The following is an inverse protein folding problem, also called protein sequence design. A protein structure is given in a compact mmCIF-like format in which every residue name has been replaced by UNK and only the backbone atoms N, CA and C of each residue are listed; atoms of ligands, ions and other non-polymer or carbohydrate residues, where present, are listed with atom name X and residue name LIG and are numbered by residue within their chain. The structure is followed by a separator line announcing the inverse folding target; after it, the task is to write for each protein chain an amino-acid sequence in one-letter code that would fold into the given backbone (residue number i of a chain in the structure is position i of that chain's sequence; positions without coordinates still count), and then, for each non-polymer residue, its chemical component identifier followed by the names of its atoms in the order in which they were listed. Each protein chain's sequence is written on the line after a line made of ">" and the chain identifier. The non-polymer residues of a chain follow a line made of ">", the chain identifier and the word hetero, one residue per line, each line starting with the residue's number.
data_IF_797627175851
#
_entry.id   IF_797627175851
#
_cell.length_a   1.000
_cell.length_b   1.000
_cell.length_c   1.000
_cell.angle_alpha   90.00
_cell.angle_beta   90.00
_cell.angle_gamma   90.00
#
_symmetry.space_group_name_H-M   'P 1'
#
loop_
_entity.id
_entity.type
_entity.pdbx_description
1 polymer ?
#
# COMPACT_ATOMS: atom_id res chain seq x y z
N UNK A 1 64.62 -11.31 -43.44
CA UNK A 1 63.85 -10.27 -44.01
C UNK A 1 62.93 -10.77 -44.82
N UNK A 2 61.89 -11.46 -44.01
CA UNK A 2 60.61 -10.40 -43.34
C UNK A 2 60.09 -9.81 -43.94
N UNK A 3 58.29 -10.11 -43.94
CA UNK A 3 57.56 -10.36 -43.36
C UNK A 3 56.33 -10.81 -44.44
N UNK A 4 55.00 -11.82 -44.13
CA UNK A 4 54.01 -11.15 -43.71
C UNK A 4 53.27 -13.06 -43.75
N UNK A 5 51.85 -13.15 -42.79
CA UNK A 5 51.68 -14.11 -42.48
C UNK A 5 50.28 -14.23 -43.35
N UNK A 6 50.11 -15.96 -43.61
CA UNK A 6 48.36 -15.89 -44.09
C UNK A 6 47.81 -16.83 -42.58
N UNK A 7 46.36 -16.99 -42.18
CA UNK A 7 46.09 -18.45 -42.00
C UNK A 7 44.65 -18.41 -42.13
N UNK A 8 44.76 -19.65 -41.91
CA UNK A 8 43.35 -20.17 -43.23
C UNK A 8 41.64 -20.52 -42.12
N UNK A 9 40.76 -20.49 -42.72
CA UNK A 9 39.39 -21.00 -42.02
C UNK A 9 39.77 -22.66 -42.38
N UNK A 10 39.13 -23.36 -41.43
CA UNK A 10 38.94 -24.51 -41.62
C UNK A 10 37.34 -25.05 -40.72
N UNK A 11 36.05 -25.72 -41.47
CA UNK A 11 34.90 -26.03 -40.62
C UNK A 11 35.03 -27.49 -39.87
N UNK A 12 34.40 -27.44 -39.02
CA UNK A 12 33.98 -28.47 -38.26
C UNK A 12 33.09 -28.47 -37.63
N UNK A 13 31.80 -29.86 -37.99
CA UNK A 13 30.54 -30.25 -37.75
C UNK A 13 31.02 -31.29 -35.85
N UNK A 14 30.49 -30.91 -34.89
CA UNK A 14 29.60 -32.43 -34.76
C UNK A 14 29.12 -32.10 -32.70
N UNK A 15 28.05 -33.06 -32.77
CA UNK A 15 27.49 -33.66 -31.69
C UNK A 15 27.15 -32.87 -30.33
N UNK A 16 25.77 -32.87 -30.14
CA UNK A 16 24.84 -32.90 -29.05
C UNK A 16 25.90 -33.71 -27.72
N UNK A 17 25.41 -33.77 -27.00
CA UNK A 17 25.69 -34.09 -25.68
C UNK A 17 24.97 -33.63 -24.53
N UNK A 18 24.05 -34.43 -24.11
CA UNK A 18 22.59 -35.00 -23.08
C UNK A 18 24.08 -35.01 -21.41
N UNK A 19 24.34 -33.76 -20.39
CA UNK A 19 24.63 -34.44 -19.19
C UNK A 19 23.91 -33.97 -18.27
N UNK A 20 23.12 -34.96 -17.56
CA UNK A 20 22.73 -34.71 -16.00
C UNK A 20 23.75 -34.81 -15.59
N UNK A 21 23.97 -34.28 -13.93
CA UNK A 21 24.43 -34.07 -12.58
C UNK A 21 23.77 -34.74 -12.03
N UNK A 22 23.93 -36.05 -11.57
CA UNK A 22 23.77 -36.97 -10.24
C UNK A 22 23.77 -36.12 -8.94
N UNK A 23 23.19 -36.02 -8.02
CA UNK A 23 23.48 -35.61 -6.65
C UNK A 23 23.87 -36.99 -5.40
N UNK A 24 24.91 -36.48 -4.93
CA UNK A 24 24.95 -37.57 -3.73
C UNK A 24 23.99 -37.83 -2.15
N UNK A 25 23.52 -38.85 -2.27
CA UNK A 25 23.12 -39.35 -0.94
C UNK A 25 23.70 -38.74 0.86
N UNK A 26 24.10 -38.29 1.49
CA UNK A 26 24.61 -38.22 3.03
C UNK A 26 23.55 -38.02 3.95
N UNK A 27 23.47 -39.52 4.29
CA UNK A 27 22.72 -40.23 5.31
C UNK A 27 23.40 -39.95 6.60
N UNK A 28 23.30 -38.44 7.64
CA UNK A 28 23.76 -37.98 8.41
C UNK A 28 22.27 -38.50 9.55
N UNK A 29 22.30 -39.84 10.11
CA UNK A 29 21.22 -40.02 11.63
C UNK A 29 21.89 -39.91 12.50
N UNK A 30 20.82 -38.73 12.98
CA UNK A 30 20.94 -37.87 14.78
C UNK A 30 20.00 -37.95 15.11
N UNK A 31 19.06 -38.78 16.12
CA UNK A 31 18.16 -39.13 16.63
C UNK A 31 18.23 -39.10 18.43
N UNK A 32 17.63 -37.92 18.55
CA UNK A 32 17.08 -37.62 20.07
C UNK A 32 15.57 -36.45 19.83
N UNK A 33 14.55 -36.67 21.01
CA UNK A 33 13.37 -36.85 20.28
C UNK A 33 12.75 -35.11 20.88
N UNK A 34 11.98 -34.28 19.99
CA UNK A 34 10.90 -33.74 20.37
C UNK A 34 9.84 -33.86 20.98
N UNK A 35 9.12 -33.58 22.67
CA UNK A 35 8.19 -34.21 22.66
C UNK A 35 6.79 -33.36 22.52
N UNK A 36 6.05 -34.16 21.39
CA UNK A 36 4.47 -33.55 20.76
C UNK A 36 3.62 -33.30 22.10
N UNK A 37 3.52 -32.61 22.48
CA UNK A 37 2.81 -31.90 23.14
C UNK A 37 1.27 -31.78 22.50
N UNK A 38 0.26 -33.32 23.07
CA UNK A 38 -1.28 -32.91 22.50
C UNK A 38 -1.51 -32.18 23.29
N UNK A 39 -2.53 -31.23 23.09
CA UNK A 39 -3.21 -30.04 23.27
C UNK A 39 -4.52 -31.04 23.00
N UNK A 40 -5.39 -31.59 24.15
CA UNK A 40 -7.14 -32.26 23.64
C UNK A 40 -7.75 -30.83 24.21
N UNK A 41 -8.65 -31.02 23.19
CA UNK A 41 -9.66 -30.19 22.76
C UNK A 41 -10.66 -30.39 24.46
N UNK A 42 -10.58 -29.28 25.29
CA UNK A 42 -11.96 -29.70 26.52
C UNK A 42 -12.76 -28.46 26.58
N UNK A 43 -14.19 -28.47 26.11
CA UNK A 43 -14.56 -27.56 25.98
C UNK A 43 -15.49 -27.75 27.57
N UNK A 44 -15.31 -25.96 27.97
CA UNK A 44 -16.17 -25.92 29.40
C UNK A 44 -16.90 -24.69 28.94
N UNK A 45 -18.20 -24.83 29.25
CA UNK A 45 -18.97 -24.01 28.94
C UNK A 45 -18.82 -23.36 29.94
N UNK A 46 -18.48 -21.98 30.68
CA UNK A 46 -19.12 -21.47 31.18
C UNK A 46 -20.24 -19.65 30.64
N UNK A 47 -20.83 -20.15 31.60
CA UNK A 47 -22.42 -19.18 31.20
C UNK A 47 -22.36 -18.65 31.96
N UNK A 48 -21.30 -16.72 31.88
CA UNK A 48 -21.93 -16.09 32.93
C UNK A 48 -22.51 -14.26 32.02
N UNK A 49 -23.92 -15.28 32.45
CA UNK A 49 -24.85 -13.79 32.09
C UNK A 49 -24.29 -12.53 32.80
N UNK A 50 -23.85 -11.27 31.66
CA UNK A 50 -23.82 -10.13 32.04
C UNK A 50 -24.96 -9.95 31.05
N UNK A 51 -26.28 -9.22 31.97
CA UNK A 51 -27.30 -8.46 31.50
C UNK A 51 -26.73 -7.15 30.80
N UNK A 52 -26.46 -6.98 29.74
CA UNK A 52 -26.46 -5.51 29.15
C UNK A 52 -27.49 -5.44 28.32
N UNK A 53 -28.40 -4.18 28.78
CA UNK A 53 -29.38 -3.58 28.25
C UNK A 53 -29.17 -2.90 26.82
N UNK A 54 -29.61 -3.65 25.90
CA UNK A 54 -29.94 -3.11 24.82
C UNK A 54 -30.80 -1.92 24.14
N UNK A 55 -30.38 -1.23 23.78
CA UNK A 55 -30.69 0.17 23.30
C UNK A 55 -31.16 -0.52 21.82
N UNK A 56 -32.30 -1.27 21.73
CA UNK A 56 -33.08 -1.58 20.51
C UNK A 56 -33.35 0.22 19.95
N UNK A 57 -32.50 0.94 19.16
CA UNK A 57 -32.86 1.36 18.09
C UNK A 57 -33.16 0.63 16.35
N UNK A 58 -35.01 0.38 16.78
CA UNK A 58 -34.99 0.05 15.24
C UNK A 58 -34.37 1.08 14.26
N UNK A 59 -33.40 0.81 13.41
CA UNK A 59 -33.25 1.48 12.27
C UNK A 59 -34.14 0.59 11.34
N UNK A 60 -35.42 1.01 10.90
CA UNK A 60 -36.44 0.46 10.09
C UNK A 60 -35.32 0.79 8.47
N UNK A 61 -35.23 -0.33 7.56
CA UNK A 61 -34.54 -0.25 6.53
C UNK A 61 -36.33 0.05 5.83
N UNK A 62 -36.36 1.36 5.40
CA UNK A 62 -37.46 2.08 4.68
C UNK A 62 -37.00 3.59 4.16
N UNK A 63 -36.92 3.38 2.78
CA UNK A 63 -36.94 4.83 2.41
C UNK A 63 -35.39 5.75 2.51
N UNK A 64 -34.64 5.18 1.74
CA UNK A 64 -33.42 5.84 1.03
C UNK A 64 -33.82 6.25 -0.52
N UNK A 65 -35.22 6.79 -0.55
CA UNK A 65 -34.76 7.16 -2.09
C UNK A 65 -33.87 8.21 -2.59
N UNK A 66 -33.91 8.05 -3.33
CA UNK A 66 -33.01 8.98 -4.43
C UNK A 66 -32.94 10.96 -3.55
N UNK A 67 -31.52 11.01 -3.35
CA UNK A 67 -31.07 12.38 -3.71
C UNK A 67 -30.50 12.56 -4.84
N UNK A 68 -31.57 13.15 -5.71
CA UNK A 68 -30.74 13.72 -6.85
C UNK A 68 -29.64 14.51 -6.37
N UNK A 69 -28.59 14.49 -7.29
CA UNK A 69 -27.81 15.72 -7.52
C UNK A 69 -26.62 15.37 -6.67
N UNK A 70 -25.76 14.13 -7.16
CA UNK A 70 -24.61 13.87 -6.14
C UNK A 70 -23.35 14.57 -6.26
N UNK A 71 -22.78 15.40 -5.06
CA UNK A 71 -21.51 16.64 -4.80
C UNK A 71 -21.41 14.90 -3.55
N UNK A 72 -19.81 14.39 -3.86
CA UNK A 72 -19.21 13.79 -2.87
C UNK A 72 -19.41 14.46 -2.03
N UNK A 73 -19.72 14.29 -0.44
CA UNK A 73 -19.66 14.84 0.68
C UNK A 73 -18.43 14.85 1.18
N UNK A 74 -17.77 15.90 1.97
CA UNK A 74 -16.72 15.56 2.83
C UNK A 74 -16.73 14.80 3.99
N UNK A 75 -17.68 14.38 4.40
CA UNK A 75 -17.54 13.33 4.94
C UNK A 75 -17.65 11.79 4.45
N UNK A 76 -18.16 11.80 3.35
CA UNK A 76 -18.24 10.36 2.85
C UNK A 76 -16.95 10.17 2.12
N UNK A 77 -15.99 11.56 1.41
CA UNK A 77 -14.54 11.76 1.04
C UNK A 77 -13.81 11.39 2.17
N UNK A 78 -13.77 11.89 3.35
CA UNK A 78 -12.91 11.43 4.63
C UNK A 78 -13.47 10.39 4.84
N UNK A 79 -14.33 9.27 4.85
CA UNK A 79 -14.38 8.03 5.18
C UNK A 79 -13.54 7.32 4.67
N UNK A 80 -13.25 7.45 3.39
CA UNK A 80 -12.82 6.77 2.73
C UNK A 80 -10.75 6.72 3.12
N UNK A 81 -10.31 7.36 4.41
CA UNK A 81 -9.11 6.85 4.93
C UNK A 81 -8.28 8.01 5.21
N UNK A 82 -8.91 9.21 4.50
CA UNK A 82 -8.22 11.03 4.49
C UNK A 82 -9.01 11.66 5.46
N UNK A 83 -7.83 12.79 5.42
CA UNK A 83 -8.27 13.95 6.19
C UNK A 83 -8.63 15.29 5.67
N UNK A 84 -7.75 14.99 4.25
CA UNK A 84 -8.14 16.22 3.00
C UNK A 84 -9.70 16.41 2.58
N UNK A 85 -9.82 18.07 2.19
CA UNK A 85 -10.79 18.05 1.38
C UNK A 85 -10.92 17.10 0.23
N UNK A 86 -12.25 17.01 -0.51
CA UNK A 86 -12.10 16.43 -1.86
C UNK A 86 -11.58 17.07 -3.02
N UNK A 87 -10.52 16.40 -3.72
CA UNK A 87 -9.93 16.89 -4.56
C UNK A 87 -10.42 17.72 -5.58
N UNK A 88 -10.22 19.00 -6.23
CA UNK A 88 -11.04 19.64 -7.16
C UNK A 88 -11.15 18.85 -8.39
N UNK A 89 -10.08 18.41 -9.04
CA UNK A 89 -10.38 17.62 -10.39
C UNK A 89 -11.03 16.19 -9.70
N UNK A 90 -10.76 15.75 -8.81
CA UNK A 90 -11.94 14.35 -8.47
C UNK A 90 -13.55 14.62 -8.52
N UNK A 91 -13.78 16.00 -7.62
CA UNK A 91 -15.14 16.04 -7.39
C UNK A 91 -16.12 16.46 -9.35
N UNK A 92 -14.93 17.29 -10.32
CA UNK A 92 -15.08 17.61 -11.60
C UNK A 92 -15.69 16.52 -12.09
N UNK A 93 -14.71 15.77 -12.36
CA UNK A 93 -14.82 14.30 -12.97
C UNK A 93 -15.99 13.33 -12.39
N UNK A 94 -16.45 13.89 -11.53
CA UNK A 94 -17.47 12.87 -10.57
C UNK A 94 -18.68 13.40 -11.27
N UNK A 95 -18.95 14.49 -10.90
CA UNK A 95 -19.36 15.56 -11.63
C UNK A 95 -20.05 15.40 -13.28
N UNK A 96 -18.84 15.46 -13.97
CA UNK A 96 -18.61 14.90 -15.47
C UNK A 96 -19.90 13.99 -15.81
N UNK A 97 -19.27 12.42 -14.55
CA UNK A 97 -19.77 11.68 -14.69
C UNK A 97 -21.29 11.20 -14.79
N UNK A 98 -21.98 12.16 -13.56
CA UNK A 98 -23.27 12.18 -13.24
C UNK A 98 -24.26 12.82 -14.46
N UNK A 99 -23.41 14.11 -15.19
CA UNK A 99 -23.89 14.58 -15.97
C UNK A 99 -24.02 13.65 -17.02
N UNK A 100 -22.97 13.38 -17.17
CA UNK A 100 -23.18 11.90 -18.49
C UNK A 100 -24.12 10.70 -18.22
N UNK A 101 -24.91 10.26 -16.66
CA UNK A 101 -26.07 9.80 -16.82
C UNK A 101 -27.15 10.25 -17.21
N UNK A 102 -27.46 11.36 -16.85
CA UNK A 102 -28.49 12.54 -16.93
C UNK A 102 -28.50 12.58 -19.23
N UNK A 103 -27.13 12.81 -19.11
CA UNK A 103 -27.27 12.47 -21.00
C UNK A 103 -27.53 11.92 -21.53
N UNK A 104 -27.37 10.37 -20.69
CA UNK A 104 -27.77 9.57 -21.86
C UNK A 104 -28.81 8.99 -21.24
N UNK A 105 -29.28 9.02 -20.23
CA UNK A 105 -30.58 8.43 -19.64
C UNK A 105 -30.27 7.09 -19.06
N UNK A 106 -29.02 6.92 -18.57
CA UNK A 106 -28.79 5.41 -18.63
C UNK A 106 -27.41 5.63 -17.00
N UNK A 107 -28.21 4.74 -15.80
CA UNK A 107 -26.85 4.37 -14.90
C UNK A 107 -25.52 3.63 -15.13
N UNK A 108 -24.47 4.22 -14.76
CA UNK A 108 -23.11 3.83 -14.09
C UNK A 108 -23.24 2.82 -13.94
N UNK A 109 -22.92 1.61 -14.12
CA UNK A 109 -22.63 -0.03 -13.63
C UNK A 109 -21.16 -0.53 -13.98
N UNK A 110 -21.07 -0.96 -12.98
CA UNK A 110 -19.66 -1.45 -12.43
C UNK A 110 -19.32 -2.60 -12.53
N UNK A 111 -18.43 -3.24 -13.16
CA UNK A 111 -18.08 -4.27 -12.97
C UNK A 111 -16.79 -4.94 -13.73
N UNK A 112 -16.97 -6.60 -14.05
CA UNK A 112 -15.70 -7.63 -14.14
C UNK A 112 -14.04 -7.13 -13.40
N UNK A 113 -13.49 -7.75 -13.97
CA UNK A 113 -11.73 -7.57 -13.17
C UNK A 113 -11.72 -6.17 -13.12
N UNK A 114 -11.14 -5.39 -12.04
CA UNK A 114 -10.98 -4.00 -11.41
C UNK A 114 -12.17 -2.90 -11.10
N UNK A 115 -13.59 -3.37 -11.14
CA UNK A 115 -14.72 -2.73 -11.30
C UNK A 115 -14.89 -1.81 -11.90
N UNK A 116 -14.48 -1.86 -13.29
CA UNK A 116 -14.61 -0.81 -14.59
C UNK A 116 -16.01 -0.69 -14.75
N UNK A 117 -16.45 0.72 -15.38
CA UNK A 117 -17.81 1.27 -15.85
C UNK A 117 -17.70 0.14 -16.86
N UNK A 118 -19.05 -0.45 -17.47
CA UNK A 118 -19.81 -1.49 -18.46
C UNK A 118 -20.63 -0.73 -19.31
N UNK A 119 -20.84 -1.15 -20.29
CA UNK A 119 -22.11 -0.91 -21.33
C UNK A 119 -21.63 0.38 -21.95
N UNK A 120 -22.57 0.64 -22.80
CA UNK A 120 -22.75 1.51 -24.01
C UNK A 120 -21.90 3.35 -22.50
N UNK A 121 -22.57 3.07 -21.83
CA UNK A 121 -22.16 4.12 -20.88
C UNK A 121 -20.49 4.24 -20.91
N UNK A 122 -19.68 3.38 -20.36
CA UNK A 122 -18.29 2.89 -20.63
C UNK A 122 -17.73 3.61 -22.15
N UNK A 123 -18.32 3.02 -23.05
CA UNK A 123 -17.59 3.43 -24.62
C UNK A 123 -17.98 5.09 -24.80
N UNK A 124 -19.04 5.61 -24.10
CA UNK A 124 -19.25 7.13 -24.30
C UNK A 124 -18.24 7.92 -23.03
N UNK A 125 -18.37 7.51 -22.35
CA UNK A 125 -17.27 8.00 -21.41
C UNK A 125 -16.19 7.57 -21.88
N UNK A 126 -15.25 6.80 -22.02
CA UNK A 126 -14.08 6.78 -22.81
C UNK A 126 -13.69 7.56 -24.28
N UNK A 127 -14.58 7.47 -24.81
CA UNK A 127 -14.72 8.52 -25.85
C UNK A 127 -14.60 9.90 -25.57
N UNK A 128 -15.33 10.42 -24.26
CA UNK A 128 -14.94 11.82 -23.55
C UNK A 128 -13.79 11.71 -23.29
N UNK A 129 -13.53 10.95 -22.28
CA UNK A 129 -11.82 10.79 -21.67
C UNK A 129 -10.92 10.63 -22.62
N UNK A 130 -10.87 10.04 -23.72
CA UNK A 130 -9.81 10.30 -24.67
C UNK A 130 -9.64 11.14 -25.54
N UNK A 131 -10.80 12.37 -25.50
CA UNK A 131 -10.95 13.31 -26.15
C UNK A 131 -10.48 14.31 -25.35
N UNK A 132 -10.51 14.30 -24.14
CA UNK A 132 -9.80 15.01 -22.86
C UNK A 132 -9.01 15.26 -23.07
N UNK A 133 -7.90 13.80 -22.43
CA UNK A 133 -6.68 13.13 -22.26
C UNK A 133 -5.77 13.86 -23.71
N UNK A 134 -6.56 13.70 -24.88
CA UNK A 134 -5.45 14.12 -26.49
C UNK A 134 -5.19 16.13 -25.93
N UNK A 135 -6.53 16.35 -25.97
CA UNK A 135 -6.34 17.78 -25.60
C UNK A 135 -5.61 18.51 -24.63
N UNK A 136 -4.73 17.76 -23.62
CA UNK A 136 -3.80 18.22 -22.11
C UNK A 136 -2.79 18.10 -23.28
N UNK A 137 -2.26 19.33 -23.42
CA UNK A 137 -0.76 19.45 -24.18
C UNK A 137 0.40 19.09 -22.84
N UNK A 138 0.29 19.31 -21.32
CA UNK A 138 1.12 19.22 -20.91
C UNK A 138 0.98 17.66 -19.56
N UNK A 139 2.19 16.74 -19.84
CA UNK A 139 2.13 15.41 -19.07
C UNK A 139 1.60 15.38 -17.85
N UNK A 140 2.02 16.71 -17.16
CA UNK A 140 1.74 16.78 -15.60
C UNK A 140 0.11 16.71 -15.18
N UNK A 141 -0.43 17.75 -16.18
CA UNK A 141 -2.16 17.62 -16.18
C UNK A 141 -2.63 16.33 -16.55
N UNK A 142 -1.55 15.59 -17.48
CA UNK A 142 -2.02 14.26 -18.06
C UNK A 142 -2.42 13.28 -16.74
N UNK A 143 -1.35 13.42 -15.76
CA UNK A 143 -0.76 12.54 -14.82
C UNK A 143 -1.97 12.78 -13.70
N UNK A 144 -2.40 14.19 -13.70
CA UNK A 144 -3.45 14.32 -12.49
C UNK A 144 -4.76 14.35 -13.19
N UNK A 145 -5.59 14.38 -14.31
CA UNK A 145 -6.47 13.69 -15.11
C UNK A 145 -6.56 12.23 -14.81
N UNK A 146 -5.73 11.51 -15.35
CA UNK A 146 -5.46 10.15 -15.21
C UNK A 146 -5.70 9.57 -13.43
N UNK A 147 -5.01 10.25 -12.22
CA UNK A 147 -5.30 10.04 -11.56
C UNK A 147 -6.45 10.64 -10.82
N UNK A 148 -7.00 11.55 -10.48
CA UNK A 148 -8.39 11.95 -10.40
C UNK A 148 -9.22 10.89 -11.20
N UNK A 149 -9.36 10.47 -12.32
CA UNK A 149 -10.42 10.11 -12.92
C UNK A 149 -10.31 8.25 -12.60
N UNK A 150 -9.05 7.75 -12.22
CA UNK A 150 -9.09 6.57 -11.35
C UNK A 150 -9.76 6.50 -9.99
N UNK A 151 -9.33 7.51 -9.47
CA UNK A 151 -10.26 8.06 -8.09
C UNK A 151 -11.43 8.25 -7.58
N UNK A 152 -12.35 8.73 -8.71
CA UNK A 152 -13.81 8.95 -9.57
C UNK A 152 -14.52 7.84 -9.29
N UNK A 153 -13.97 7.50 -10.78
CA UNK A 153 -14.36 6.00 -10.80
C UNK A 153 -14.94 4.91 -9.90
N UNK A 154 -13.83 4.86 -9.00
CA UNK A 154 -13.48 4.00 -7.93
C UNK A 154 -14.32 4.32 -6.75
N UNK A 155 -14.54 5.80 -5.73
CA UNK A 155 -15.18 6.43 -5.42
C UNK A 155 -16.93 5.66 -5.99
N UNK A 156 -17.52 6.58 -6.99
CA UNK A 156 -18.84 5.83 -7.28
C UNK A 156 -19.08 4.29 -7.81
N UNK A 157 -18.16 3.48 -8.10
CA UNK A 157 -18.32 2.00 -7.91
C UNK A 157 -17.81 1.17 -6.80
N UNK A 158 -17.46 2.08 -6.19
CA UNK A 158 -17.44 1.60 -4.10
C UNK A 158 -18.73 1.70 -3.49
N UNK A 159 -18.91 3.45 -3.79
CA UNK A 159 -20.24 3.48 -2.68
C UNK A 159 -21.57 2.41 -2.85
N UNK A 160 -22.31 2.31 -1.59
CA UNK A 160 -22.93 1.60 -0.68
C UNK A 160 -22.81 0.06 -0.63
N UNK A 161 -21.61 -0.35 -0.94
CA UNK A 161 -21.41 -1.83 -1.30
C UNK A 161 -19.86 -1.76 -0.44
N UNK A 162 -18.73 -1.22 -0.52
CA UNK A 162 -17.55 -1.24 0.67
C UNK A 162 -17.71 -0.32 1.82
N UNK A 163 -17.19 -0.78 2.80
CA UNK A 163 -16.64 -0.40 4.14
C UNK A 163 -15.44 0.38 4.36
N UNK A 164 -15.97 1.77 4.38
CA UNK A 164 -15.13 2.92 3.95
C UNK A 164 -14.14 3.17 4.90
N UNK A 165 -13.72 2.37 5.82
CA UNK A 165 -12.59 2.22 7.18
C UNK A 165 -11.46 0.53 6.33
N UNK A 166 -12.23 -0.09 6.15
CA UNK A 166 -11.22 -1.45 5.41
C UNK A 166 -11.86 -2.06 4.05
N UNK A 167 -12.48 -1.15 3.41
CA UNK A 167 -12.68 -1.59 1.98
C UNK A 167 -12.85 -2.75 1.19
N UNK A 168 -13.32 -3.44 2.45
CA UNK A 168 -13.81 -5.00 2.68
C UNK A 168 -15.29 -4.61 1.99
N UNK A 169 -16.09 -5.88 1.24
CA UNK A 169 -17.89 -5.24 1.02
C UNK A 169 -18.21 -5.29 2.39
N UNK A 170 -19.57 -4.97 3.05
CA UNK A 170 -20.01 -4.33 3.97
C UNK A 170 -20.08 -6.06 5.32
N UNK A 171 -20.67 -7.21 3.85
CA UNK A 171 -20.66 -8.75 4.57
C UNK A 171 -19.05 -9.63 5.10
N UNK A 172 -18.04 -8.94 4.44
CA UNK A 172 -16.93 -9.12 5.05
C UNK A 172 -15.90 -8.19 5.58
N UNK A 173 -17.04 -7.02 6.03
CA UNK A 173 -15.92 -6.21 6.90
C UNK A 173 -15.22 -6.82 8.52
N UNK A 174 -13.91 -6.53 8.24
CA UNK A 174 -13.02 -6.93 9.40
C UNK A 174 -12.67 -5.61 10.35
N UNK A 175 -13.21 -4.38 10.19
CA UNK A 175 -13.17 -3.48 11.24
C UNK A 175 -13.10 -3.87 12.67
N UNK A 176 -13.75 -4.87 12.76
CA UNK A 176 -13.85 -4.98 14.79
C UNK A 176 -13.14 -5.88 15.34
N UNK A 177 -12.29 -7.01 14.28
CA UNK A 177 -11.39 -7.73 14.47
C UNK A 177 -9.73 -7.26 14.35
N UNK A 178 -9.61 -5.77 14.19
CA UNK A 178 -8.73 -4.98 14.00
C UNK A 178 -8.16 -4.46 15.45
N UNK A 179 -7.44 -4.53 15.91
CA UNK A 179 -6.66 -3.44 17.15
C UNK A 179 -5.88 -2.60 16.68
N UNK A 180 -6.70 -1.23 17.36
CA UNK A 180 -6.37 0.19 17.07
C UNK A 180 -5.31 0.21 18.26
N UNK A 181 -3.68 1.00 17.64
CA UNK A 181 -3.16 1.14 18.93
C UNK A 181 -2.80 2.93 18.59
N UNK A 182 -2.15 4.20 19.00
CA UNK A 182 -1.30 4.83 18.95
C UNK A 182 0.42 4.81 18.22
N UNK A 183 0.07 5.40 17.11
CA UNK A 183 1.79 5.37 16.74
C UNK A 183 2.52 6.15 17.83
N UNK A 184 3.84 5.99 17.77
CA UNK A 184 4.61 6.96 18.47
C UNK A 184 5.07 8.14 18.34
N UNK A 185 4.61 9.59 18.90
CA UNK A 185 3.95 10.61 18.64
C UNK A 185 5.61 10.99 17.45
N UNK A 186 6.40 10.77 17.96
CA UNK A 186 7.67 11.17 17.05
C UNK A 186 8.21 10.70 15.58
N UNK A 187 7.27 9.07 15.11
CA UNK A 187 6.90 8.87 14.01
C UNK A 187 5.63 9.03 13.07
N UNK A 188 5.67 9.32 11.47
CA UNK A 188 4.46 9.93 10.95
C UNK A 188 4.99 8.72 9.62
N UNK A 189 3.49 8.04 9.68
CA UNK A 189 3.28 7.58 8.30
C UNK A 189 2.81 8.29 7.10
N UNK A 190 3.48 8.60 5.95
CA UNK A 190 3.11 9.01 4.90
C UNK A 190 2.65 7.87 3.86
N UNK A 191 1.46 7.34 3.34
CA UNK A 191 1.04 6.31 2.94
C UNK A 191 0.77 7.14 1.20
N UNK A 192 1.90 6.98 -0.01
CA UNK A 192 2.30 7.12 -1.04
C UNK A 192 1.50 6.19 -2.35
N UNK A 193 -0.06 6.40 -2.52
CA UNK A 193 -0.61 4.81 -3.00
C UNK A 193 -1.12 5.85 -4.47
N UNK A 194 -0.45 4.67 -5.28
CA UNK A 194 -0.94 5.00 -6.50
C UNK A 194 -2.55 4.44 -6.83
N UNK A 195 -3.06 5.31 -7.80
CA UNK A 195 -4.74 5.54 -7.81
C UNK A 195 -5.44 4.69 -8.45
N UNK A 196 -4.56 3.49 -8.81
CA UNK A 196 -5.29 1.99 -9.26
C UNK A 196 -5.26 1.24 -8.14
N UNK A 197 -4.38 1.77 -7.12
CA UNK A 197 -4.42 1.06 -5.63
C UNK A 197 -5.63 1.41 -4.21
N UNK A 198 -6.06 2.25 -4.65
CA UNK A 198 -7.43 3.57 -4.41
C UNK A 198 -8.35 2.12 -4.06
N UNK A 199 -8.66 2.15 -2.78
CA UNK A 199 -10.10 1.65 -2.14
C UNK A 199 -10.21 0.04 -3.18
N UNK A 200 -9.16 -0.53 -3.46
CA UNK A 200 -8.68 -1.77 -3.61
C UNK A 200 -8.54 -2.77 -2.50
N UNK A 201 -9.46 -3.66 -2.22
CA UNK A 201 -10.17 -5.10 -0.86
C UNK A 201 -8.84 -5.17 -0.38
N UNK A 202 -7.57 -6.02 -1.42
CA UNK A 202 -6.32 -6.57 -0.94
C UNK A 202 -5.09 -5.40 -1.11
N UNK A 203 -5.33 -4.16 -1.26
CA UNK A 203 -4.46 -3.15 -0.43
C UNK A 203 -4.14 -3.30 1.10
N UNK A 204 -2.81 -3.28 1.41
CA UNK A 204 -2.48 -3.41 2.79
C UNK A 204 -1.91 -2.20 3.36
N UNK A 205 -1.24 -0.89 2.25
CA UNK A 205 -1.55 0.10 2.91
C UNK A 205 -2.56 1.20 3.93
N UNK A 206 -3.84 0.53 3.75
CA UNK A 206 -4.90 1.06 4.56
C UNK A 206 -4.91 0.48 5.81
N UNK A 207 -4.19 -0.74 6.13
CA UNK A 207 -4.05 -1.29 7.39
C UNK A 207 -3.24 0.17 8.52
N UNK A 208 -2.52 0.95 7.88
CA UNK A 208 -2.03 1.68 8.55
C UNK A 208 -2.64 2.65 9.35
N UNK A 209 -3.97 2.99 8.72
CA UNK A 209 -4.48 4.22 9.27
C UNK A 209 -6.01 3.50 10.18
N UNK A 210 -6.39 2.04 9.75
CA UNK A 210 -7.00 1.21 10.60
C UNK A 210 -6.02 0.84 11.97
N UNK A 211 -5.03 0.53 12.20
CA UNK A 211 -4.19 0.40 13.56
C UNK A 211 -4.08 1.78 13.50
N UNK A 212 -3.44 2.91 13.07
CA UNK A 212 -2.94 3.83 14.53
C UNK A 212 -3.60 5.36 14.06
N UNK A 213 -4.65 4.93 13.05
CA UNK A 213 -5.77 6.55 12.86
C UNK A 213 -5.20 6.99 11.54
N UNK A 214 -6.13 8.04 10.58
CA UNK A 214 -5.51 8.79 9.82
C UNK A 214 -4.88 10.00 9.92
N UNK A 215 -4.55 10.35 10.97
CA UNK A 215 -3.45 11.32 11.27
C UNK A 215 -1.87 10.80 11.78
N UNK A 216 -2.13 9.95 11.65
CA UNK A 216 -0.63 9.39 12.15
C UNK A 216 -0.04 8.46 10.74
N UNK A 217 -1.48 8.03 10.50
CA UNK A 217 -1.05 7.33 8.68
C UNK A 217 -1.72 7.83 8.03
N UNK A 218 -1.33 9.12 7.14
CA UNK A 218 -1.82 9.68 6.09
C UNK A 218 -1.72 9.47 4.43
N UNK A 219 -2.77 9.37 3.97
CA UNK A 219 -2.72 9.46 2.75
C UNK A 219 -2.55 10.32 1.80
N UNK A 220 -1.34 9.46 1.24
CA UNK A 220 -1.02 10.70 -0.21
C UNK A 220 -1.40 9.57 -1.82
N UNK A 221 -2.35 10.68 -2.42
CA UNK A 221 -2.74 10.14 -3.64
C UNK A 221 -1.42 9.95 -4.87
N UNK A 222 -1.24 9.41 -5.55
CA UNK A 222 0.01 9.62 -6.60
C UNK A 222 -0.62 10.55 -7.88
N UNK A 223 -0.44 11.75 -7.78
CA UNK A 223 -0.57 12.70 -8.94
C UNK A 223 -1.95 13.47 -8.44
N UNK A 224 -1.87 13.76 -7.49
CA UNK A 224 -3.30 14.09 -6.44
C UNK A 224 -2.75 15.45 -6.10
N UNK A 225 -2.21 16.62 -6.92
CA UNK A 225 -1.82 18.30 -6.27
C UNK A 225 -2.06 18.35 -4.44
N UNK A 226 -2.73 18.21 -4.63
CA UNK A 226 -3.78 18.79 -3.03
C UNK A 226 -3.15 18.04 -1.70
N UNK A 227 -3.23 16.69 -2.18
CA UNK A 227 -2.41 15.70 -1.38
C UNK A 227 -0.91 15.88 -1.33
N UNK A 228 -0.12 15.41 -2.58
CA UNK A 228 1.08 15.99 -3.11
C UNK A 228 1.39 17.25 -1.88
N UNK A 229 0.53 18.28 -2.15
CA UNK A 229 0.85 19.78 -1.24
C UNK A 229 1.11 19.64 0.27
N UNK A 230 -0.11 18.64 0.60
CA UNK A 230 -0.01 18.61 2.03
C UNK A 230 1.07 18.30 2.19
N UNK A 231 1.13 16.71 1.90
CA UNK A 231 2.31 16.01 2.28
C UNK A 231 3.77 16.47 2.46
N UNK A 232 4.19 17.32 1.24
CA UNK A 232 5.09 18.18 0.79
C UNK A 232 5.22 19.44 2.06
N UNK A 233 4.05 20.14 2.27
CA UNK A 233 4.04 20.88 3.52
C UNK A 233 4.29 20.70 4.54
N UNK A 234 3.75 19.49 4.49
CA UNK A 234 4.36 18.71 6.58
C UNK A 234 6.48 18.25 6.39
N UNK A 235 6.43 17.79 5.24
CA UNK A 235 7.93 17.10 4.93
C UNK A 235 8.69 18.52 5.36
N UNK A 236 8.24 19.97 4.91
CA UNK A 236 9.31 21.07 4.33
C UNK A 236 9.28 21.20 6.00
N UNK A 237 8.60 21.39 6.34
CA UNK A 237 8.47 21.73 8.30
C UNK A 237 9.01 21.20 8.81
N UNK A 238 8.83 19.54 9.19
CA UNK A 238 10.15 18.72 9.19
C UNK A 238 11.86 18.62 9.30
N UNK A 239 11.63 19.23 7.91
CA UNK A 239 13.04 19.65 7.16
C UNK A 239 14.12 18.37 6.89
N UNK A 240 14.86 17.88 5.79
CA UNK A 240 15.36 17.09 5.10
C UNK A 240 15.69 15.53 5.72
N UNK A 241 16.57 16.26 7.36
CA UNK A 241 17.25 15.29 7.84
C UNK A 241 16.10 14.14 8.76
N UNK A 242 14.44 14.81 8.63
CA UNK A 242 13.72 14.12 9.63
C UNK A 242 12.79 13.21 8.25
N UNK A 243 12.91 13.42 6.92
CA UNK A 243 12.13 12.64 5.63
C UNK A 243 13.19 10.97 5.57
N UNK A 244 12.35 10.05 5.01
CA UNK A 244 12.65 8.75 5.18
C UNK A 244 12.04 8.75 3.64
N UNK A 245 12.53 7.57 3.05
CA UNK A 245 11.48 6.76 1.63
C UNK A 245 12.00 5.93 1.95
N UNK A 246 11.04 4.59 2.28
CA UNK A 246 11.16 3.73 2.60
C UNK A 246 10.85 2.60 0.78
N UNK A 247 12.08 2.73 0.09
CA UNK A 247 12.32 2.07 -1.05
C UNK A 247 13.59 1.37 -1.32
N UNK A 248 13.26 0.36 -1.72
CA UNK A 248 14.90 -0.55 -2.02
C UNK A 248 15.78 -0.01 -3.48
N UNK A 249 16.28 1.20 -3.50
CA UNK A 249 16.92 2.01 -4.40
C UNK A 249 18.25 1.22 -4.51
N UNK A 250 18.84 0.64 -5.36
CA UNK A 250 20.10 0.13 -5.56
C UNK A 250 20.79 1.03 -6.15
N UNK A 251 20.85 2.55 -5.96
CA UNK A 251 21.72 3.79 -7.30
C UNK A 251 21.66 4.88 -6.02
N UNK A 252 20.85 4.84 -4.94
CA UNK A 252 21.24 5.91 -4.23
C UNK A 252 21.85 5.11 -2.90
N UNK A 253 22.88 5.79 -2.07
CA UNK A 253 23.21 5.49 -0.78
C UNK A 253 22.27 4.74 0.08
N UNK A 254 22.31 3.40 -0.15
CA UNK A 254 21.18 2.24 0.83
C UNK A 254 21.85 2.88 2.56
N UNK A 255 21.11 3.34 3.06
CA UNK A 255 21.29 3.37 4.70
C UNK A 255 19.95 1.92 5.52
N UNK A 256 21.09 1.04 5.83
CA UNK A 256 19.89 0.80 7.02
C UNK A 256 19.16 1.62 8.10
N UNK A 257 18.43 0.76 8.48
CA UNK A 257 17.81 1.81 9.71
C UNK A 257 18.90 2.41 10.54
N UNK A 258 19.67 1.36 10.79
CA UNK A 258 20.93 1.77 11.96
C UNK A 258 21.73 3.23 11.26
N UNK A 259 22.24 3.08 10.06
CA UNK A 259 23.14 3.94 9.22
C UNK A 259 21.98 5.29 8.92
N UNK A 260 20.67 5.11 8.94
CA UNK A 260 20.02 6.20 8.48
C UNK A 260 19.97 7.22 10.15
N UNK A 261 20.40 6.59 10.94
CA UNK A 261 20.16 7.43 12.51
C UNK A 261 21.86 7.16 13.19
N UNK A 262 22.47 6.22 12.85
CA UNK A 262 23.61 6.95 13.48
C UNK A 262 24.55 7.99 12.75
N UNK A 263 24.19 8.82 12.09
CA UNK A 263 24.96 10.13 12.06
C UNK A 263 24.61 11.23 12.59
N UNK A 264 23.45 10.89 13.37
CA UNK A 264 22.79 12.38 14.77
C UNK A 264 23.77 12.65 15.06
N UNK A 265 24.51 11.97 15.99
CA UNK A 265 25.28 11.63 17.06
C UNK A 265 26.79 12.35 16.82
N UNK A 266 27.21 13.23 15.75
CA UNK A 266 28.20 14.00 15.95
C UNK A 266 27.83 15.78 15.74
N UNK A 267 28.03 16.15 17.15
CA UNK A 267 28.09 17.35 17.29
C UNK A 267 27.84 17.37 18.94
N UNK A 268 28.84 17.46 19.72
CA UNK A 268 29.28 17.79 20.74
C UNK A 268 29.18 19.12 21.62
N UNK A 269 28.78 20.03 21.79
CA UNK A 269 29.35 20.92 22.66
C UNK A 269 28.65 22.73 22.27
N UNK A 270 27.56 23.47 22.43
CA UNK A 270 27.49 24.64 23.04
C UNK A 270 26.13 24.57 24.21
N UNK A 271 26.52 25.16 25.59
CA UNK A 271 25.16 25.44 25.95
C UNK A 271 24.38 26.37 25.61
N UNK A 272 22.69 25.99 25.48
CA UNK A 272 22.04 26.92 25.92
C UNK A 272 20.69 26.39 26.68
N UNK A 273 20.35 27.08 27.85
CA UNK A 273 18.88 25.90 28.09
C UNK A 273 17.74 26.83 27.75
N UNK A 274 17.02 25.69 27.36
CA UNK A 274 15.05 25.96 27.23
C UNK A 274 15.14 27.40 26.15
N UNK A 275 14.40 26.34 25.11
CA UNK A 275 13.11 26.82 24.30
C UNK A 275 12.61 25.89 23.25
N UNK A 276 11.13 25.39 23.67
CA UNK A 276 10.21 24.36 22.95
C UNK A 276 10.95 23.36 22.29
N UNK A 277 12.11 22.06 22.86
CA UNK A 277 11.89 20.80 22.45
C UNK A 277 10.66 20.03 21.87
N UNK A 278 9.80 20.85 21.19
CA UNK A 278 9.16 19.86 20.32
C UNK A 278 9.22 18.59 19.57
N UNK A 279 8.72 17.39 20.14
CA UNK A 279 8.87 16.41 19.18
C UNK A 279 9.24 16.40 18.16
N UNK A 280 10.11 15.98 17.78
CA UNK A 280 11.02 16.08 16.30
C UNK A 280 10.37 14.96 15.47
N UNK A 281 9.05 14.98 14.70
CA UNK A 281 8.38 14.01 14.63
C UNK A 281 9.28 13.62 12.93
N UNK A 282 9.61 12.07 12.72
CA UNK A 282 10.20 11.30 11.74
C UNK A 282 9.21 10.90 10.92
N UNK A 283 9.56 10.98 9.41
CA UNK A 283 8.26 11.01 8.54
C UNK A 283 9.02 10.34 7.74
N UNK A 284 8.09 9.56 7.37
CA UNK A 284 8.48 7.98 6.76
C UNK A 284 7.45 7.99 5.39
N UNK A 285 7.82 7.45 4.66
CA UNK A 285 7.02 8.16 2.95
C UNK A 285 7.06 6.57 2.85
N UNK A 286 6.11 5.36 2.77
CA UNK A 286 5.90 4.25 2.25
C UNK A 286 4.84 4.54 0.53
N UNK A 287 5.61 3.76 -0.20
CA UNK A 287 5.59 3.62 -1.64
C UNK A 287 4.64 2.80 -1.81
N UNK A 288 3.14 3.20 -1.95
CA UNK A 288 1.83 2.12 -1.88
C UNK A 288 1.61 2.01 -3.45
N UNK A 289 1.89 1.03 -3.95
CA UNK A 289 1.48 0.36 -5.53
C UNK A 289 1.96 -0.83 -5.88
N UNK A 290 1.93 -1.22 -7.00
CA UNK A 290 2.84 -2.12 -7.80
C UNK A 290 4.19 -1.98 -7.91
N UNK A 291 5.15 -2.59 -8.06
CA UNK A 291 6.60 -2.48 -8.16
C UNK A 291 6.56 -2.10 -9.45
N UNK A 292 5.85 -2.26 -10.92
CA UNK A 292 6.08 -1.74 -12.02
C UNK A 292 5.72 -0.42 -11.90
N UNK A 293 4.75 0.99 -11.03
CA UNK A 293 4.52 1.71 -10.61
C UNK A 293 5.26 2.45 -9.66
N UNK A 294 6.07 2.07 -8.55
CA UNK A 294 6.75 2.45 -7.32
C UNK A 294 7.59 3.25 -8.03
N UNK A 295 8.42 2.57 -9.55
CA UNK A 295 9.51 3.24 -9.70
C UNK A 295 9.43 4.90 -10.66
N UNK A 296 7.79 5.21 -11.25
CA UNK A 296 7.40 5.84 -11.36
C UNK A 296 7.09 7.23 -10.52
N UNK A 297 6.65 6.82 -8.93
CA UNK A 297 6.30 7.33 -8.17
C UNK A 297 7.41 8.17 -6.82
N UNK A 298 8.21 6.78 -7.39
CA UNK A 298 9.62 6.97 -6.46
C UNK A 298 10.55 8.18 -7.28
N UNK A 299 10.61 8.17 -8.57
CA UNK A 299 11.52 9.35 -9.45
C UNK A 299 10.63 10.48 -9.27
N UNK A 300 9.42 10.62 -9.30
CA UNK A 300 8.52 11.60 -8.83
C UNK A 300 8.81 12.61 -7.60
N UNK A 301 9.30 11.49 -6.42
CA UNK A 301 9.35 12.05 -4.89
C UNK A 301 10.69 12.73 -5.04
N UNK A 302 11.93 12.07 -6.04
CA UNK A 302 13.08 12.12 -5.90
C UNK A 302 13.31 13.90 -6.78
N UNK A 303 12.57 14.12 -7.67
CA UNK A 303 12.19 15.25 -8.50
C UNK A 303 11.63 16.31 -7.66
N UNK A 304 10.76 16.13 -6.88
CA UNK A 304 10.44 16.77 -5.73
C UNK A 304 11.15 17.55 -4.60
N UNK A 305 12.04 16.56 -4.16
CA UNK A 305 13.11 16.20 -3.08
C UNK A 305 14.25 17.85 -3.91
N UNK A 306 14.59 17.33 -4.76
CA UNK A 306 15.56 17.66 -5.50
C UNK A 306 14.85 19.68 -5.89
N UNK A 307 13.72 19.48 -6.16
CA UNK A 307 13.42 21.05 -6.13
C UNK A 307 13.09 21.79 -4.85
N UNK A 308 12.72 20.91 -3.86
CA UNK A 308 12.35 21.46 -2.49
C UNK A 308 13.37 22.15 -1.49
N UNK A 309 14.35 20.99 -1.53
CA UNK A 309 16.34 20.92 -1.13
C UNK A 309 17.20 20.84 -1.72
N UNK A 310 17.20 21.36 -3.10
CA UNK A 310 18.19 21.88 -3.86
C UNK A 310 18.51 19.71 -4.42
N UNK A 311 19.97 20.15 -5.30
CA UNK A 311 20.36 18.77 -6.06
C UNK A 311 20.40 17.22 -5.45
N UNK A 312 20.28 17.76 -4.14
CA UNK A 312 20.42 15.75 -3.05
C UNK A 312 19.43 15.60 -3.32
N UNK A 313 19.12 14.12 -3.28
CA UNK A 313 18.52 12.69 -3.29
C UNK A 313 17.63 12.84 -1.97
N UNK A 314 16.72 12.40 -1.95
CA UNK A 314 15.47 11.88 -0.87
C UNK A 314 16.05 10.60 -0.34
N UNK A 315 16.64 10.21 0.89
CA UNK A 315 17.17 9.67 1.36
C UNK A 315 16.55 8.59 1.70
N UNK A 316 16.23 7.33 1.24
CA UNK A 316 16.09 6.31 1.34
C UNK A 316 16.56 5.01 2.62
N UNK A 317 15.44 4.27 2.84
CA UNK A 317 16.07 2.73 4.01
C UNK A 317 15.59 2.12 3.00
N UNK A 318 15.87 1.10 2.82
CA UNK A 318 15.79 -0.37 2.46
C UNK A 318 15.92 -1.25 3.72
N UNK A 319 15.12 -2.13 3.47
CA UNK A 319 14.17 -3.10 4.66
C UNK A 319 14.95 -4.38 3.76
N UNK A 320 15.23 -5.29 4.70
CA UNK A 320 15.56 -6.81 4.74
C UNK A 320 14.00 -7.60 4.80
N UNK A 321 12.78 -7.45 4.19
CA UNK A 321 12.14 -7.67 5.59
C UNK A 321 12.21 -9.34 4.80
N UNK A 322 11.61 -10.05 5.14
CA UNK A 322 10.96 -11.55 5.45
C UNK A 322 10.05 -11.57 4.58
N UNK A 323 9.68 -12.63 4.41
CA UNK A 323 8.11 -13.27 4.07
C UNK A 323 6.90 -12.69 4.84
N UNK A 324 6.25 -11.68 4.58
CA UNK A 324 4.85 -11.15 4.78
C UNK A 324 3.94 -12.24 4.43
N UNK A 325 2.82 -12.40 5.53
CA UNK A 325 1.95 -13.17 5.67
C UNK A 325 0.69 -13.29 4.07
N UNK A 326 0.60 -12.33 3.41
CA UNK A 326 -0.19 -11.88 2.55
C UNK A 326 0.47 -12.47 0.96
N UNK A 327 2.09 -13.21 1.11
CA UNK A 327 2.17 -13.59 0.09
C UNK A 327 1.68 -15.05 -0.43
N UNK A 328 0.73 -15.33 0.81
CA UNK A 328 0.11 -16.44 0.25
C UNK A 328 -1.24 -16.08 -0.50
N UNK A 329 -1.40 -15.22 -0.72
CA UNK A 329 -2.73 -14.99 -1.82
C UNK A 329 -2.38 -14.41 -2.67
N UNK A 330 -0.68 -14.56 -3.13
CA UNK A 330 -0.08 -13.72 -4.45
C UNK A 330 -0.31 -14.79 -5.60
N UNK A 331 -0.12 -14.84 -6.83
CA UNK A 331 -0.25 -16.54 -7.90
C UNK A 331 1.73 -16.08 -7.74
N UNK A 332 1.99 -15.41 -7.27
CA UNK A 332 4.05 -16.00 -7.73
C UNK A 332 4.27 -15.02 -6.16
N UNK A 333 4.71 -15.48 -4.90
CA UNK A 333 5.21 -14.72 -3.99
C UNK A 333 6.89 -14.59 -4.13
N UNK A 334 7.07 -13.49 -3.69
CA UNK A 334 8.13 -13.17 -4.11
C UNK A 334 8.87 -13.06 -2.64
N UNK A 335 9.96 -13.26 -2.03
CA UNK A 335 10.44 -13.47 -0.80
C UNK A 335 11.28 -12.07 -0.57
N UNK A 336 11.74 -11.30 -2.01
CA UNK A 336 12.43 -9.73 -1.83
C UNK A 336 11.34 -8.34 -2.09
N UNK A 337 10.33 -9.33 -1.61
CA UNK A 337 9.19 -7.88 -2.06
C UNK A 337 8.13 -8.16 -1.34
N UNK A 338 8.31 -7.38 -0.01
CA UNK A 338 6.78 -7.33 0.56
C UNK A 338 6.05 -6.37 0.64
N UNK A 339 4.72 -6.37 1.45
CA UNK A 339 3.76 -5.73 1.48
C UNK A 339 3.82 -4.45 2.06
N UNK A 340 3.34 -3.43 2.02
CA UNK A 340 3.38 -2.02 2.16
C UNK A 340 3.05 -2.15 3.71
N UNK A 341 2.53 -2.81 4.32
CA UNK A 341 1.99 -2.67 5.71
C UNK A 341 3.17 -3.86 6.68
N UNK A 342 3.32 -4.50 5.83
CA UNK A 342 4.73 -5.38 6.45
C UNK A 342 6.14 -4.86 6.59
N UNK A 343 6.04 -3.57 5.14
CA UNK A 343 7.04 -3.04 5.25
C UNK A 343 7.11 -1.85 6.42
N UNK A 344 6.12 -1.41 6.86
CA UNK A 344 6.00 -0.46 7.78
C UNK A 344 5.99 -0.93 9.00
N UNK A 345 5.93 -2.67 9.65
CA UNK A 345 5.82 -3.34 10.34
C UNK A 345 7.38 -3.83 10.44
N UNK A 346 8.19 -4.00 9.77
CA UNK A 346 9.72 -4.18 9.52
C UNK A 346 10.06 -2.59 10.04
N UNK A 347 10.17 -1.83 9.40
CA UNK A 347 10.81 -0.56 9.69
C UNK A 347 10.79 -0.22 11.53
N UNK A 348 9.20 -0.26 11.85
CA UNK A 348 8.73 0.05 13.46
C UNK A 348 9.72 -1.12 14.24
N UNK A 349 9.76 -2.32 13.77
CA UNK A 349 10.98 -3.76 14.45
C UNK A 349 12.09 -3.12 14.27
N UNK A 350 12.91 -2.53 13.24
CA UNK A 350 14.47 -2.06 13.14
C UNK A 350 14.21 -0.88 13.91
N UNK A 351 13.64 0.09 14.11
CA UNK A 351 13.94 1.64 15.17
C UNK A 351 13.59 0.84 16.22
N UNK A 352 13.02 -0.21 16.75
CA UNK A 352 13.18 -0.88 18.31
C UNK A 352 14.29 -0.79 18.68
N UNK A 353 15.24 -1.53 17.67
CA UNK A 353 16.62 -1.87 18.39
C UNK A 353 17.62 -0.88 18.32
N UNK A 354 17.22 0.40 18.04
CA UNK A 354 18.35 1.96 18.34
C UNK A 354 17.86 2.24 19.89
N UNK A 355 19.08 2.79 20.77
CA UNK A 355 19.33 3.02 21.56
C UNK A 355 18.30 4.11 21.69
N UNK A 356 17.72 5.53 20.68
CA UNK A 356 16.81 6.33 21.16
C UNK A 356 15.09 5.64 20.88
N UNK A 357 14.85 4.17 20.43
CA UNK A 357 13.55 3.74 20.50
C UNK A 357 13.26 2.96 21.23
N UNK A 358 14.45 2.32 21.92
CA UNK A 358 14.45 1.07 23.03
C UNK A 358 13.24 0.91 23.83
N UNK A 359 13.13 2.06 24.52
CA UNK A 359 12.02 2.39 25.57
C UNK A 359 10.67 2.54 25.09
N UNK A 360 10.35 2.77 23.89
CA UNK A 360 9.20 2.77 22.95
C UNK A 360 8.08 1.86 22.60
N UNK A 361 8.44 0.89 22.70
CA UNK A 361 7.45 -0.03 22.48
C UNK A 361 7.23 -0.62 21.31
N UNK A 362 7.86 0.23 20.19
CA UNK A 362 8.09 -0.49 18.69
C UNK A 362 7.41 -1.24 18.34
N UNK A 363 7.94 -2.70 18.32
CA UNK A 363 7.69 -4.05 18.58
C UNK A 363 6.00 -4.57 18.21
N UNK A 364 5.83 -4.17 20.11
CA UNK A 364 3.97 -4.53 19.78
C UNK A 364 3.58 -3.50 19.13
N UNK A 365 3.97 -2.09 18.52
CA UNK A 365 2.99 -1.48 17.57
C UNK A 365 3.80 -2.53 15.75
N UNK A 366 4.38 -2.81 15.54
CA UNK A 366 5.00 -3.90 14.66
C UNK A 366 3.71 -4.96 14.70
N UNK A 367 3.73 -5.63 15.96
CA UNK A 367 2.73 -7.19 16.01
C UNK A 367 1.57 -6.34 15.76
N UNK A 368 0.71 -5.37 15.82
CA UNK A 368 -0.19 -4.84 15.74
C UNK A 368 -0.98 -4.86 14.14
N UNK A 369 0.36 -4.56 13.50
CA UNK A 369 0.29 -4.49 12.21
C UNK A 369 -0.04 -6.09 11.74
N UNK A 370 0.95 -6.68 12.49
CA UNK A 370 1.15 -8.13 11.51
C UNK A 370 -0.19 -8.44 12.15
N UNK A 371 -0.98 -8.78 13.00
CA UNK A 371 -2.52 -8.98 13.48
C UNK A 371 -3.00 -8.26 12.54
N UNK A 372 -3.41 -7.52 11.80
CA UNK A 372 -4.22 -6.89 11.25
C UNK A 372 -4.03 -7.17 9.95
N UNK A 373 -2.96 -7.48 9.36
CA UNK A 373 -2.35 -8.16 8.08
C UNK A 373 -3.21 -9.95 8.33
N UNK A 374 -2.92 -10.18 9.54
CA UNK A 374 -3.35 -11.50 9.52
C UNK A 374 -5.33 -11.31 9.29
N UNK A 375 -5.90 -10.51 10.16
CA UNK A 375 -7.19 -10.26 9.84
C UNK A 375 -7.91 -10.28 8.51
N UNK A 376 -6.93 -9.00 7.78
CA UNK A 376 -6.88 -9.01 6.33
C UNK A 376 -7.35 -10.68 5.74
N UNK A 377 -6.17 -11.06 5.53
CA UNK A 377 -5.72 -12.25 5.10
C UNK A 377 -7.33 -13.13 5.52
N UNK A 378 -7.34 -13.59 6.45
CA UNK A 378 -8.72 -14.43 6.70
C UNK A 378 -9.80 -14.05 6.20
N UNK A 379 -10.30 -12.51 6.28
CA UNK A 379 -11.59 -11.95 5.31
C UNK A 379 -11.43 -12.04 4.38
N UNK A 380 -10.01 -11.99 3.32
CA UNK A 380 -10.19 -11.95 2.11
C UNK A 380 -10.43 -13.67 1.69
N UNK A 381 -9.59 -14.72 2.10
CA UNK A 381 -9.43 -16.14 2.34
C UNK A 381 -10.67 -16.92 2.27
N UNK A 382 -11.92 -16.29 3.32
CA UNK A 382 -13.48 -16.70 3.66
C UNK A 382 -14.24 -15.89 2.37
N UNK A 383 -14.02 -14.51 1.62
CA UNK A 383 -14.44 -14.35 0.43
C UNK A 383 -14.06 -15.20 -0.54
N UNK A 384 -13.08 -15.69 -0.62
CA UNK A 384 -13.02 -16.02 -2.05
C UNK A 384 -13.40 -17.39 -1.92
N UNK A 385 -13.35 -18.59 -0.38
CA UNK A 385 -13.69 -19.65 -0.70
C UNK A 385 -15.46 -19.11 -0.97
N UNK A 386 -16.11 -18.50 -0.16
CA UNK A 386 -17.52 -18.16 -0.59
C UNK A 386 -18.32 -17.61 -2.17
N UNK A 387 -17.27 -16.99 -2.51
CA UNK A 387 -17.47 -16.75 -4.20
C UNK A 387 -17.07 -17.97 -4.91
N UNK A 388 -16.70 -19.20 -4.42
CA UNK A 388 -16.89 -20.28 -4.83
C UNK A 388 -15.18 -20.49 -5.91
N UNK A 389 -14.15 -19.37 -4.93
CA UNK A 389 -12.64 -19.68 -5.93
C UNK A 389 -11.43 -20.24 -4.66
N UNK A 390 -11.19 -21.09 -5.49
CA UNK A 390 -10.05 -21.49 -4.54
C UNK A 390 -8.87 -20.50 -3.90
N UNK A 391 -8.96 -20.96 -2.57
CA UNK A 391 -7.51 -20.28 -1.99
C UNK A 391 -6.76 -19.86 -2.74
N UNK A 392 -5.66 -21.07 -3.08
CA UNK A 392 -4.47 -20.99 -3.49
C UNK A 392 -4.77 -20.27 -5.10
N UNK A 393 -3.99 -19.30 -5.78
CA UNK A 393 -3.86 -18.55 -7.23
C UNK A 393 -3.64 -19.97 -7.58
N UNK A 394 -3.97 -20.54 -8.42
CA UNK A 394 -3.44 -21.17 -9.63
C UNK A 394 -2.15 -19.82 -10.33
N UNK A 395 -0.87 -20.92 -10.24
CA UNK A 395 -0.36 -20.13 -11.44
C UNK A 395 -0.91 -19.81 -12.99
N UNK A 396 -0.72 -18.95 -12.99
CA UNK A 396 -1.29 -18.43 -15.03
C UNK A 396 -0.45 -18.79 -15.44
N UNK A 397 -0.65 -20.38 -16.52
CA UNK A 397 0.56 -20.79 -17.35
C UNK A 397 0.59 -19.70 -17.83
N UNK A 398 1.94 -19.09 -18.27
CA UNK A 398 2.25 -18.14 -19.21
C UNK A 398 2.36 -19.21 -20.76
N UNK A 399 1.72 -18.44 -21.56
CA UNK A 399 1.35 -19.59 -22.76
C UNK A 399 2.64 -18.67 -23.26
N UNK A 400 3.78 -19.02 -23.39
CA UNK A 400 5.09 -19.10 -24.27
C UNK A 400 4.25 -19.10 -25.43
N UNK A 401 4.73 -17.67 -26.43
CA UNK A 401 4.46 -17.91 -27.52
C UNK A 401 5.59 -17.08 -28.42
#
# INVERSE_FOLDING_TARGET
>A
MGHSLGLLGIVQMKLVSTLLPTKPFFLCNCSVPFPLCFWNKTRVLLTRRYSYLRPHSSFSYTNMAQEEGVVVSLQEWQGWGTTSPLPTMVAQIVHDLKGLEQDLDAHMRFGGNGGKLQGNFRIQEDKKHRATYQALADSEKKLQFYSARQIACRILGSRGYLCQKCWLPMEDCMCSEVTSCSLHQGIRFWLYMHPKDFLRQNNTGKILWQVFGVDAASLCLFGIPEHEEIMWNSLKVAGKSKVWCLYPNKSAVLKSVQNAFDQESVTSDEVAPSELKGETIHHFILIDGTWSNSAAMFRRLQDKAKLVWGDEDLPCISLNPGASAMHKLRPQPSWDRTCTAAAAAGLLSELQLLPQFRSIELDKQAEAIEHALSVLLDALTKRRVRMGRSITRKMRQTNVR
#
